data_IF_621202241971
#
_entry.id   IF_621202241971
#
_cell.length_a   1.000
_cell.length_b   1.000
_cell.length_c   1.000
_cell.angle_alpha   90.00
_cell.angle_beta   90.00
_cell.angle_gamma   90.00
#
_symmetry.space_group_name_H-M   'P 1'
#
loop_
_entity.id
_entity.type
_entity.pdbx_description
1 polymer ?
#
# COMPACT_ATOMS: atom_id res chain seq x y z
N UNK A 1 -9.73 13.91 17.15
CA UNK A 1 -10.56 12.67 17.72
C UNK A 1 -11.09 11.29 16.44
N UNK A 2 -11.63 11.57 15.82
CA UNK A 2 -12.53 10.82 14.76
C UNK A 2 -11.33 10.05 14.25
N UNK A 3 -10.13 10.53 13.82
CA UNK A 3 -9.28 9.71 13.26
C UNK A 3 -8.97 8.34 13.51
N UNK A 4 -8.51 8.61 14.56
CA UNK A 4 -7.75 7.44 15.71
C UNK A 4 -9.06 6.66 15.78
N UNK A 5 -10.24 6.76 15.95
CA UNK A 5 -11.27 5.93 16.24
C UNK A 5 -11.21 4.99 14.90
N UNK A 6 -11.05 5.43 13.92
CA UNK A 6 -11.02 4.42 12.06
C UNK A 6 -10.08 4.14 12.59
N UNK A 7 -8.77 3.72 12.89
CA UNK A 7 -8.02 3.35 12.79
C UNK A 7 -8.03 2.25 13.96
N UNK A 8 -8.21 2.69 14.64
CA UNK A 8 -8.68 1.52 15.49
C UNK A 8 -9.94 0.04 15.27
N UNK A 9 -10.34 1.04 14.60
CA UNK A 9 -11.38 -0.40 14.19
C UNK A 9 -11.27 -0.79 13.29
N UNK A 10 -9.83 -0.37 12.25
CA UNK A 10 -9.52 -0.73 10.86
C UNK A 10 -8.74 -1.87 11.38
N UNK A 11 -7.63 -1.83 12.55
CA UNK A 11 -7.00 -3.13 12.97
C UNK A 11 -7.22 -3.95 13.73
N UNK A 12 -8.72 -3.92 14.25
CA UNK A 12 -9.56 -4.67 14.46
C UNK A 12 -10.21 -5.84 13.73
N UNK A 13 -10.56 -4.87 12.44
CA UNK A 13 -11.41 -5.57 11.38
C UNK A 13 -9.83 -6.11 11.03
N UNK A 14 -8.90 -6.49 10.42
CA UNK A 14 -7.93 -6.97 10.08
C UNK A 14 -7.56 -8.08 11.21
N UNK A 15 -7.60 -7.78 12.31
CA UNK A 15 -7.13 -8.95 13.34
C UNK A 15 -7.95 -9.70 12.81
N UNK A 16 -9.23 -9.47 12.94
CA UNK A 16 -10.65 -10.60 12.76
C UNK A 16 -9.93 -11.42 11.14
N UNK A 17 -9.65 -10.47 10.38
CA UNK A 17 -9.61 -11.30 9.03
C UNK A 17 -8.28 -12.44 9.33
N UNK A 18 -7.63 -11.75 9.80
CA UNK A 18 -5.98 -12.89 10.20
C UNK A 18 -6.57 -13.80 11.03
N UNK A 19 -7.47 -13.60 11.83
CA UNK A 19 -7.76 -14.84 12.73
C UNK A 19 -8.45 -15.84 12.34
N UNK A 20 -9.49 -15.51 11.00
CA UNK A 20 -10.07 -16.49 10.17
C UNK A 20 -8.96 -16.94 8.98
N UNK A 21 -8.33 -16.25 9.18
CA UNK A 21 -7.05 -16.65 7.84
C UNK A 21 -6.24 -18.04 8.48
N UNK A 22 -5.97 -17.77 9.86
CA UNK A 22 -5.17 -18.48 10.56
C UNK A 22 -5.73 -20.29 10.64
N UNK A 23 -7.13 -19.89 10.44
CA UNK A 23 -7.88 -21.29 11.11
C UNK A 23 -8.14 -22.02 9.57
N UNK A 24 -8.22 -21.43 8.68
CA UNK A 24 -8.03 -21.89 7.19
C UNK A 24 -6.57 -22.04 6.37
N UNK A 25 -5.66 -22.78 7.22
CA UNK A 25 -4.91 -22.87 6.79
C UNK A 25 -4.91 -24.22 5.53
N UNK A 26 -4.63 -24.06 4.64
CA UNK A 26 -4.45 -24.89 3.96
C UNK A 26 -3.35 -25.51 4.00
N UNK A 27 -3.37 -27.00 3.31
CA UNK A 27 -2.18 -27.84 3.13
C UNK A 27 -1.85 -27.41 2.32
N UNK A 28 -0.31 -27.16 2.43
CA UNK A 28 0.80 -26.57 1.74
C UNK A 28 0.86 -27.95 0.87
N UNK A 29 1.25 -28.10 -0.77
CA UNK A 29 1.27 -29.37 -1.40
C UNK A 29 2.82 -29.72 -1.39
N UNK A 30 2.65 -31.38 -1.00
CA UNK A 30 3.89 -31.54 -0.52
C UNK A 30 4.89 -31.49 -1.69
N UNK A 31 4.79 -31.50 -2.33
CA UNK A 31 5.72 -31.09 -3.95
C UNK A 31 6.19 -30.07 -3.91
N UNK A 32 5.46 -28.69 -2.70
CA UNK A 32 6.16 -27.83 -3.23
C UNK A 32 6.60 -27.79 -1.45
N UNK A 33 7.08 -28.43 -0.88
CA UNK A 33 7.08 -28.49 0.55
C UNK A 33 9.05 -29.28 0.21
N UNK A 34 9.00 -30.43 -0.86
CA UNK A 34 9.82 -30.99 -0.57
C UNK A 34 11.13 -29.87 -1.57
N UNK A 35 10.66 -29.48 -2.46
CA UNK A 35 11.66 -28.42 -3.29
C UNK A 35 11.79 -27.38 -2.01
N UNK A 36 11.11 -26.64 -1.48
CA UNK A 36 11.48 -25.73 -0.66
C UNK A 36 12.94 -26.20 0.45
N UNK A 37 12.33 -27.31 1.04
CA UNK A 37 12.97 -28.29 1.33
C UNK A 37 14.26 -28.34 0.90
N UNK A 38 14.48 -28.97 -0.12
CA UNK A 38 15.67 -29.06 -1.06
C UNK A 38 16.05 -28.07 -1.47
N UNK A 39 15.96 -26.49 -1.61
CA UNK A 39 16.78 -25.40 -2.12
C UNK A 39 17.43 -25.21 -0.65
N UNK A 40 16.52 -24.91 0.46
CA UNK A 40 17.11 -24.87 1.88
C UNK A 40 18.59 -25.52 2.03
N UNK A 41 18.29 -27.31 2.20
CA UNK A 41 19.55 -27.73 1.47
C UNK A 41 20.51 -27.58 0.82
N UNK A 42 20.34 -27.14 -0.09
CA UNK A 42 20.92 -26.79 -1.12
C UNK A 42 21.98 -25.31 -0.78
N UNK A 43 21.12 -24.59 0.00
CA UNK A 43 21.73 -23.65 0.61
C UNK A 43 22.36 -23.77 1.85
N UNK A 44 22.11 -24.69 2.69
CA UNK A 44 23.21 -25.20 3.75
C UNK A 44 24.28 -25.86 3.50
N UNK A 45 24.15 -26.19 2.60
CA UNK A 45 25.10 -27.75 2.06
C UNK A 45 26.14 -27.32 1.24
N UNK A 46 25.64 -25.89 0.65
CA UNK A 46 26.94 -25.13 0.36
C UNK A 46 27.93 -24.81 1.89
N UNK A 47 29.24 -25.58 1.55
CA UNK A 47 30.19 -25.71 2.34
C UNK A 47 30.14 -24.21 2.47
N UNK A 48 30.16 -23.85 3.65
CA UNK A 48 31.70 -23.00 4.15
C UNK A 48 32.54 -23.28 3.76
N UNK A 49 32.85 -23.40 2.88
CA UNK A 49 34.70 -24.03 2.12
C UNK A 49 35.58 -24.15 3.35
N UNK A 50 35.94 -24.79 3.87
CA UNK A 50 36.98 -24.32 4.92
C UNK A 50 38.02 -23.80 4.16
N UNK A 51 38.04 -22.18 4.70
CA UNK A 51 38.45 -21.34 4.53
C UNK A 51 39.63 -21.91 4.55
N UNK A 52 40.42 -21.85 3.42
CA UNK A 52 42.15 -22.28 3.89
C UNK A 52 42.44 -20.70 4.97
N UNK A 53 42.87 -20.82 5.86
CA UNK A 53 43.50 -19.57 6.49
C UNK A 53 44.48 -18.52 5.74
N UNK A 54 43.40 -18.03 4.75
CA UNK A 54 43.71 -16.97 4.24
C UNK A 54 43.79 -16.05 5.37
N UNK A 55 45.09 -15.45 6.14
CA UNK A 55 44.85 -14.59 6.79
C UNK A 55 43.61 -13.69 7.19
N UNK A 56 42.94 -14.11 7.48
CA UNK A 56 40.84 -13.48 7.59
C UNK A 56 41.58 -11.74 7.76
N UNK A 57 42.33 -11.22 6.82
CA UNK A 57 41.73 -10.24 6.99
C UNK A 57 40.19 -9.98 7.37
N UNK A 58 40.79 -9.15 8.74
CA UNK A 58 38.84 -9.28 9.33
C UNK A 58 38.67 -7.92 8.11
N UNK A 59 37.69 -8.43 7.44
CA UNK A 59 37.09 -7.43 6.37
C UNK A 59 36.43 -6.70 7.52
N UNK A 60 36.58 -5.74 8.40
CA UNK A 60 36.21 -4.43 9.40
C UNK A 60 34.91 -4.37 8.50
N UNK A 61 33.50 -4.60 8.99
CA UNK A 61 32.44 -4.67 8.13
C UNK A 61 32.63 -3.08 8.08
N UNK A 62 32.11 -2.30 6.53
CA UNK A 62 32.71 -1.14 6.17
C UNK A 62 31.68 -0.60 6.66
N UNK A 63 31.57 0.85 6.97
CA UNK A 63 31.05 1.58 8.07
C UNK A 63 29.49 1.77 8.08
N UNK A 64 29.13 1.48 6.55
CA UNK A 64 28.26 1.30 5.46
C UNK A 64 27.21 0.38 6.23
N UNK A 65 27.75 -1.17 6.47
CA UNK A 65 27.47 -2.55 7.06
C UNK A 65 26.90 -2.40 8.99
N UNK A 66 28.10 -1.55 9.35
CA UNK A 66 28.01 -1.64 10.72
C UNK A 66 26.76 -0.11 10.85
N UNK A 67 26.63 0.55 9.74
CA UNK A 67 25.39 1.52 9.75
C UNK A 67 24.20 0.76 9.63
N UNK A 68 23.86 -0.11 8.79
CA UNK A 68 22.63 -1.11 8.87
C UNK A 68 22.64 -2.15 9.68
N UNK A 69 23.57 -2.39 10.49
CA UNK A 69 23.42 -3.49 11.99
C UNK A 69 23.10 -2.54 13.03
N UNK A 70 23.21 -0.82 12.80
CA UNK A 70 23.09 -0.60 13.75
C UNK A 70 21.71 -0.40 13.95
N UNK A 71 20.71 0.10 11.88
CA UNK A 71 19.14 0.07 11.82
C UNK A 71 18.35 -0.91 12.23
N UNK A 72 19.16 -2.12 12.25
CA UNK A 72 17.98 -3.43 12.71
C UNK A 72 18.69 -4.65 11.52
N UNK A 73 19.59 -4.04 10.85
CA UNK A 73 19.87 -5.19 9.88
C UNK A 73 19.31 -5.08 8.59
N UNK A 74 19.11 -6.56 7.97
CA UNK A 74 18.72 -7.12 6.47
C UNK A 74 17.02 -6.03 6.63
N UNK A 75 16.28 -6.37 7.70
CA UNK A 75 14.80 -5.78 7.97
C UNK A 75 14.54 -4.30 7.30
N UNK A 76 15.55 -3.58 8.16
CA UNK A 76 15.69 -1.97 7.84
C UNK A 76 15.85 -1.69 6.41
N UNK A 77 16.79 -2.41 5.82
CA UNK A 77 17.04 -2.59 3.75
C UNK A 77 15.98 -3.03 3.25
N UNK A 78 15.08 -3.93 3.66
CA UNK A 78 13.56 -4.11 3.31
C UNK A 78 12.69 -3.27 3.43
N UNK A 79 12.78 -3.01 4.44
CA UNK A 79 11.45 -1.39 4.82
C UNK A 79 11.98 -0.53 3.90
N UNK A 80 13.13 -0.05 3.95
CA UNK A 80 13.60 0.91 2.70
C UNK A 80 13.45 0.65 1.18
N UNK A 81 13.83 -0.07 0.85
CA UNK A 81 12.98 -0.89 -0.13
C UNK A 81 11.60 -0.79 -0.94
N UNK A 82 11.03 -1.31 0.52
CA UNK A 82 9.26 -1.52 -0.12
C UNK A 82 9.01 0.06 0.21
N UNK A 83 9.41 1.15 0.82
CA UNK A 83 9.02 2.55 1.14
C UNK A 83 9.79 3.05 -0.35
N UNK A 84 10.85 2.62 -0.67
CA UNK A 84 10.93 3.39 -2.50
C UNK A 84 9.85 3.05 -3.19
N UNK A 85 9.67 1.80 -3.03
CA UNK A 85 8.36 1.16 -4.15
C UNK A 85 7.51 1.69 -3.93
N UNK A 86 6.87 1.83 -2.77
CA UNK A 86 5.74 2.39 -1.93
C UNK A 86 5.45 3.74 -2.66
N UNK A 87 6.27 4.94 -2.37
CA UNK A 87 6.52 6.27 -3.00
C UNK A 87 6.07 6.37 -4.70
N UNK A 88 7.13 5.37 -4.94
CA UNK A 88 6.95 5.18 -6.85
C UNK A 88 5.61 5.09 -7.33
N UNK A 89 4.89 4.44 -6.43
CA UNK A 89 3.27 4.12 -6.38
C UNK A 89 2.75 5.19 -6.63
N UNK A 90 3.10 5.61 -4.93
CA UNK A 90 2.10 6.66 -5.05
C UNK A 90 2.37 8.34 -5.64
N UNK A 91 4.10 8.19 -6.55
CA UNK A 91 4.49 9.30 -7.15
C UNK A 91 3.67 8.99 -8.63
N UNK A 92 3.51 7.79 -8.84
CA UNK A 92 2.90 7.71 -10.72
C UNK A 92 1.75 7.21 -10.64
N UNK A 93 0.92 8.02 -9.23
CA UNK A 93 -0.62 8.36 -10.16
C UNK A 93 -0.74 9.88 -10.64
N UNK A 94 -0.94 9.77 -11.77
CA UNK A 94 -0.71 10.67 -12.72
C UNK A 94 -2.18 11.59 -12.27
N UNK A 95 -2.27 13.29 -12.18
CA UNK A 95 -3.52 13.89 -11.71
C UNK A 95 -4.32 13.47 -12.74
N UNK A 96 -4.15 12.86 -13.83
CA UNK A 96 -5.53 12.09 -14.42
C UNK A 96 -6.58 12.33 -13.82
N UNK A 97 -6.68 10.94 -12.80
CA UNK A 97 -7.31 10.60 -11.84
C UNK A 97 -7.93 11.84 -10.99
N UNK A 98 -7.43 12.72 -10.88
CA UNK A 98 -7.80 14.06 -10.31
C UNK A 98 -8.92 14.93 -10.86
N UNK A 99 -8.29 15.22 -12.48
CA UNK A 99 -9.20 15.98 -13.35
C UNK A 99 -10.45 14.66 -13.67
N UNK A 100 -10.47 13.63 -13.64
CA UNK A 100 -11.74 12.97 -14.10
C UNK A 100 -12.86 12.91 -13.29
N UNK A 101 -12.30 12.91 -11.70
CA UNK A 101 -12.97 13.24 -10.20
C UNK A 101 -13.68 15.02 -10.24
N UNK A 102 -12.53 15.64 -10.16
CA UNK A 102 -13.51 17.13 -10.15
C UNK A 102 -14.34 17.14 -11.58
N UNK A 103 -14.05 16.57 -12.75
CA UNK A 103 -15.17 17.04 -14.06
C UNK A 103 -16.68 15.87 -13.54
N UNK A 104 -16.57 14.99 -12.69
CA UNK A 104 -18.17 14.09 -12.16
C UNK A 104 -18.72 15.12 -11.23
N UNK A 105 -17.43 15.37 -10.24
CA UNK A 105 -18.05 16.30 -9.28
C UNK A 105 -18.86 17.92 -9.67
N UNK A 106 -18.53 18.31 -10.79
CA UNK A 106 -18.82 19.72 -11.48
C UNK A 106 -19.72 19.59 -12.44
N UNK A 107 -19.90 18.38 -12.90
CA UNK A 107 -21.79 17.72 -13.60
C UNK A 107 -22.12 17.51 -12.52
N UNK A 108 -22.04 16.84 -11.53
CA UNK A 108 -22.94 16.43 -10.47
C UNK A 108 -23.54 18.03 -9.70
N UNK A 109 -22.46 18.71 -9.40
CA UNK A 109 -23.08 20.07 -8.41
C UNK A 109 -23.86 21.11 -9.16
N UNK A 110 -23.36 20.85 -10.64
CA UNK A 110 -24.24 22.00 -12.05
C UNK A 110 -25.37 21.32 -12.55
N UNK A 111 -25.82 19.83 -12.36
CA UNK A 111 -27.12 19.10 -12.72
C UNK A 111 -27.67 19.60 -11.42
N UNK A 112 -27.69 19.85 -10.19
CA UNK A 112 -28.40 20.33 -9.05
C UNK A 112 -28.72 21.50 -8.52
N UNK A 113 -27.62 22.15 -9.43
CA UNK A 113 -27.73 23.76 -9.09
C UNK A 113 -28.74 24.54 -10.66
N UNK A 114 -29.06 23.63 -11.68
CA UNK A 114 -29.04 23.68 -12.91
C UNK A 114 -30.94 23.29 -12.73
N UNK A 115 -31.08 22.74 -12.08
CA UNK A 115 -32.82 22.31 -11.54
C UNK A 115 -33.10 23.54 -10.80
N UNK A 116 -32.44 23.56 -9.33
CA UNK A 116 -32.98 25.00 -8.55
C UNK A 116 -33.27 26.27 -9.39
N UNK A 117 -32.49 26.71 -10.45
CA UNK A 117 -32.07 27.59 -10.99
C UNK A 117 -33.46 27.61 -12.15
N UNK A 118 -33.93 26.60 -13.21
CA UNK A 118 -34.91 26.14 -13.57
C UNK A 118 -36.30 26.35 -12.87
N UNK A 119 -36.37 25.91 -12.11
CA UNK A 119 -37.45 26.27 -11.17
C UNK A 119 -37.90 27.46 -10.72
N UNK A 120 -36.82 28.32 -10.21
CA UNK A 120 -36.82 29.70 -10.22
C UNK A 120 -37.33 30.28 -11.35
N UNK A 121 -36.63 30.42 -12.05
CA UNK A 121 -37.01 31.10 -13.56
C UNK A 121 -38.10 31.14 -14.34
N UNK A 122 -38.71 30.02 -14.68
CA UNK A 122 -40.00 29.47 -14.81
C UNK A 122 -40.94 29.80 -13.87
N UNK A 123 -40.73 29.96 -12.89
CA UNK A 123 -42.22 30.64 -11.87
C UNK A 123 -41.47 31.80 -11.69
N UNK A 124 -40.76 32.52 -11.97
CA UNK A 124 -40.64 34.10 -11.71
C UNK A 124 -41.64 34.33 -13.26
N UNK A 125 -41.34 33.51 -14.28
CA UNK A 125 -42.16 33.96 -15.27
C UNK A 125 -43.35 33.47 -15.75
N UNK A 126 -44.30 33.00 -14.70
CA UNK A 126 -45.63 32.85 -14.55
C UNK A 126 -46.36 34.13 -13.36
N UNK A 127 -45.19 34.37 -12.77
CA UNK A 127 -45.42 35.84 -11.45
C UNK A 127 -45.55 36.96 -12.18
N UNK A 128 -45.41 37.23 -13.40
CA UNK A 128 -45.53 38.35 -14.18
C UNK A 128 -46.82 38.44 -14.50
N UNK A 129 -47.84 39.21 -14.39
CA UNK A 129 -49.12 39.54 -14.79
C UNK A 129 -49.41 39.78 -16.16
N UNK A 130 -50.07 38.82 -16.94
CA UNK A 130 -49.90 39.04 -18.36
C UNK A 130 -51.22 40.28 -18.49
N UNK A 131 -50.61 41.26 -18.83
CA UNK A 131 -51.80 42.73 -18.98
C UNK A 131 -50.90 44.01 -19.53
N UNK A 132 -51.06 44.05 -20.90
CA UNK A 132 -50.62 45.43 -21.32
C UNK A 132 -50.72 46.27 -20.62
#
# INVERSE_FOLDING_TARGET
MADKDRITAMDQELDALFATARRQSLPLDEALTDRILADALALQSAPAAPARPVPAQAVRPGRLAQFFALLGGWPAVAGLATATVAGLWIGTTSPDMLYAQTGLFESASSSEASDLYLVDAFSAFDALPAGG
#
